data_IF_130539526836
#
_entry.id   IF_130539526836
#
_cell.length_a   1.000
_cell.length_b   1.000
_cell.length_c   1.000
_cell.angle_alpha   90.00
_cell.angle_beta   90.00
_cell.angle_gamma   90.00
#
_symmetry.space_group_name_H-M   'P 1'
#
loop_
_entity.id
_entity.type
_entity.pdbx_description
1 polymer ?
#
# COMPACT_ATOMS: atom_id res chain seq x y z
N UNK A 1 -51.95 -39.95 1.14
CA UNK A 1 -51.31 -39.46 2.33
C UNK A 1 -50.01 -39.39 1.56
N UNK A 2 -49.21 -37.79 1.11
CA UNK A 2 -48.50 -37.43 0.97
C UNK A 2 -47.85 -36.74 1.93
N UNK A 3 -46.33 -37.41 1.98
CA UNK A 3 -45.24 -37.20 2.94
C UNK A 3 -44.50 -36.09 2.43
N UNK A 4 -44.70 -34.81 2.87
CA UNK A 4 -44.05 -34.21 2.66
C UNK A 4 -42.33 -33.75 3.41
N UNK A 5 -41.65 -33.97 2.55
CA UNK A 5 -40.15 -34.21 2.94
C UNK A 5 -39.88 -32.05 2.96
N UNK A 6 -39.71 -32.15 4.25
CA UNK A 6 -39.46 -30.28 4.51
C UNK A 6 -37.88 -30.57 4.31
N UNK A 7 -37.64 -29.96 3.36
CA UNK A 7 -36.14 -29.28 2.62
C UNK A 7 -35.69 -28.70 3.84
N UNK A 8 -34.51 -28.92 4.54
CA UNK A 8 -33.62 -28.69 5.14
C UNK A 8 -32.86 -27.40 4.36
N UNK A 9 -33.19 -26.07 4.30
CA UNK A 9 -32.56 -24.92 3.80
C UNK A 9 -31.38 -25.03 4.98
N UNK A 10 -30.26 -25.47 4.85
CA UNK A 10 -28.76 -25.36 5.46
C UNK A 10 -28.70 -23.98 5.13
N UNK A 11 -28.78 -23.36 6.14
CA UNK A 11 -28.09 -21.09 6.15
C UNK A 11 -26.36 -21.96 6.05
N UNK A 12 -26.05 -21.97 4.54
CA UNK A 12 -24.90 -21.94 4.73
C UNK A 12 -24.05 -20.54 4.90
N UNK A 13 -23.65 -20.37 6.03
CA UNK A 13 -22.84 -19.02 6.47
C UNK A 13 -22.20 -18.74 5.53
N UNK A 14 -22.72 -18.10 3.86
CA UNK A 14 -21.89 -17.35 3.46
C UNK A 14 -21.41 -16.06 4.23
N UNK A 15 -20.00 -16.20 4.82
CA UNK A 15 -18.79 -14.59 5.13
C UNK A 15 -19.59 -14.19 3.99
N UNK A 16 -20.07 -12.76 4.42
CA UNK A 16 -20.71 -11.82 3.81
C UNK A 16 -19.37 -11.00 3.22
N UNK A 17 -18.99 -11.11 1.56
CA UNK A 17 -17.76 -11.18 1.34
C UNK A 17 -18.11 -9.35 0.69
N UNK A 18 -16.59 -8.66 1.49
CA UNK A 18 -16.37 -7.25 1.78
C UNK A 18 -16.56 -6.71 0.60
N UNK A 19 -17.67 -5.80 0.08
CA UNK A 19 -17.34 -4.49 -0.40
C UNK A 19 -15.84 -4.45 -0.71
N UNK A 20 -15.16 -3.28 -1.87
CA UNK A 20 -14.50 -2.85 -2.05
C UNK A 20 -13.57 -1.61 -1.13
N UNK A 21 -14.88 -1.15 -0.74
CA UNK A 21 -14.41 -0.29 -0.03
C UNK A 21 -14.12 -0.46 1.34
N UNK A 22 -14.61 -0.94 1.96
CA UNK A 22 -14.57 -2.46 3.45
C UNK A 22 -13.17 -2.81 3.15
N UNK A 23 -12.70 -3.36 1.74
CA UNK A 23 -11.38 -3.99 1.54
C UNK A 23 -10.19 -3.00 1.88
N UNK A 24 -10.78 -1.23 1.25
CA UNK A 24 -9.41 -1.24 1.13
C UNK A 24 -9.54 -0.21 2.52
N UNK A 25 -10.37 0.17 3.30
CA UNK A 25 -10.15 0.01 4.47
C UNK A 25 -9.24 -0.69 5.38
N UNK A 26 -9.73 -2.21 5.37
CA UNK A 26 -8.77 -2.91 6.08
C UNK A 26 -7.40 -3.02 5.15
N UNK A 27 -7.34 -2.40 4.40
CA UNK A 27 -5.61 -1.93 3.65
C UNK A 27 -5.39 -0.98 4.57
N UNK A 28 -5.99 -0.10 4.46
CA UNK A 28 -5.74 1.60 4.81
C UNK A 28 -5.14 1.36 6.74
N UNK A 29 -5.77 0.46 7.42
CA UNK A 29 -5.53 0.15 8.92
C UNK A 29 -4.24 -0.62 8.95
N UNK A 30 -4.16 -1.77 7.44
CA UNK A 30 -3.10 -2.29 7.45
C UNK A 30 -1.56 -1.38 7.02
N UNK A 31 -1.63 -0.89 6.19
CA UNK A 31 -0.72 0.34 6.22
C UNK A 31 -0.07 1.65 7.12
N UNK A 32 -1.44 1.86 7.97
CA UNK A 32 -1.01 2.62 9.10
C UNK A 32 -0.12 2.06 10.12
N UNK A 33 -1.42 0.63 10.14
CA UNK A 33 -0.07 -0.18 11.54
C UNK A 33 1.51 -0.12 10.89
N UNK A 34 1.79 -0.45 9.95
CA UNK A 34 3.17 -0.77 9.81
C UNK A 34 3.84 0.51 9.90
N UNK A 35 3.05 1.75 9.25
CA UNK A 35 3.85 3.21 9.85
C UNK A 35 4.21 3.13 11.38
N UNK A 36 3.28 3.16 11.66
CA UNK A 36 3.00 3.14 13.20
C UNK A 36 4.32 2.38 14.21
N UNK A 37 4.50 0.74 13.73
CA UNK A 37 5.25 0.05 14.34
C UNK A 37 6.87 0.35 13.73
N UNK A 38 6.71 0.42 12.23
CA UNK A 38 8.28 0.64 11.87
C UNK A 38 8.74 1.52 12.23
N UNK A 39 8.40 3.42 12.48
CA UNK A 39 8.93 4.17 12.95
C UNK A 39 7.32 5.35 13.82
N UNK A 40 7.72 5.07 14.89
CA UNK A 40 6.73 5.71 15.84
C UNK A 40 6.54 7.36 15.78
N UNK A 41 7.43 7.91 15.44
CA UNK A 41 6.86 9.10 14.88
C UNK A 41 6.68 9.62 13.65
N UNK A 42 6.21 8.71 12.73
CA UNK A 42 6.23 9.13 11.27
C UNK A 42 4.79 8.25 11.16
N UNK A 43 3.74 9.53 10.87
CA UNK A 43 2.64 9.44 10.29
C UNK A 43 2.59 9.34 8.86
N UNK A 44 2.11 8.58 8.13
CA UNK A 44 1.72 9.30 6.72
C UNK A 44 -0.27 9.54 6.81
N UNK A 45 -0.57 10.18 5.92
CA UNK A 45 -1.95 11.37 5.82
C UNK A 45 -2.13 10.03 4.66
N UNK A 46 -3.45 8.97 4.63
CA UNK A 46 -3.63 8.46 3.83
C UNK A 46 -4.77 8.73 2.87
N UNK A 47 -5.31 7.88 1.79
CA UNK A 47 -6.69 8.56 1.34
C UNK A 47 -6.86 7.18 0.08
N UNK A 48 -7.68 6.51 0.25
CA UNK A 48 -8.39 5.65 -0.21
C UNK A 48 -9.69 5.89 -1.50
N UNK A 49 -9.04 5.31 -2.53
CA UNK A 49 -10.07 5.72 -3.62
C UNK A 49 -10.29 4.05 -4.15
N UNK A 50 -11.35 3.41 -3.57
CA UNK A 50 -11.49 2.13 -4.86
C UNK A 50 -12.17 2.30 -5.72
N UNK A 51 -13.05 3.16 -6.31
CA UNK A 51 -13.09 2.89 -7.88
C UNK A 51 -12.16 3.59 -8.69
N UNK A 52 -11.04 3.63 -8.28
CA UNK A 52 -9.90 3.99 -9.54
C UNK A 52 -8.93 3.45 -8.70
N UNK A 53 -8.94 2.34 -8.14
CA UNK A 53 -8.03 1.25 -7.51
C UNK A 53 -6.83 1.87 -7.03
N UNK A 54 -7.00 3.18 -6.78
CA UNK A 54 -5.84 3.86 -5.59
C UNK A 54 -5.90 4.17 -4.40
N UNK A 55 -4.72 4.66 -3.86
CA UNK A 55 -4.52 4.73 -2.45
C UNK A 55 -3.47 6.06 -2.34
N UNK A 56 -3.75 6.83 -1.58
CA UNK A 56 -2.75 7.91 -1.80
C UNK A 56 -2.09 8.13 -0.64
N UNK A 57 -0.68 8.71 -0.40
CA UNK A 57 0.19 8.80 0.89
C UNK A 57 0.69 10.02 0.50
N UNK A 58 -0.04 10.70 1.64
CA UNK A 58 1.37 11.74 1.94
C UNK A 58 2.49 11.69 2.86
N UNK A 59 3.69 12.12 3.18
CA UNK A 59 4.53 11.66 4.33
C UNK A 59 5.28 12.98 4.03
N UNK A 60 5.78 13.16 5.27
CA UNK A 60 6.44 14.42 5.17
C UNK A 60 8.34 13.68 5.70
N UNK A 61 9.25 14.64 5.05
CA UNK A 61 10.67 13.80 5.21
C UNK A 61 11.03 14.70 6.33
N UNK A 62 11.86 13.30 6.90
CA UNK A 62 12.46 13.90 8.39
C UNK A 62 13.90 14.92 7.50
N UNK A 63 14.47 14.95 7.18
CA UNK A 63 15.75 15.91 6.22
C UNK A 63 16.14 16.11 5.29
N UNK A 64 15.05 17.16 4.13
CA UNK A 64 15.37 16.80 2.86
C UNK A 64 16.65 17.29 2.40
N UNK A 65 17.62 18.09 3.43
CA UNK A 65 19.17 18.74 3.36
C UNK A 65 19.81 17.07 3.21
N UNK A 66 19.92 15.97 3.93
CA UNK A 66 20.52 14.86 3.93
C UNK A 66 20.10 13.72 3.23
N UNK A 67 21.04 13.54 2.29
CA UNK A 67 20.48 12.70 1.09
C UNK A 67 20.45 11.25 1.49
N UNK A 68 21.07 10.63 3.13
CA UNK A 68 20.70 9.23 3.28
C UNK A 68 19.76 9.15 3.49
N UNK A 69 19.29 10.20 4.71
CA UNK A 69 17.65 10.40 5.37
C UNK A 69 16.66 10.23 3.91
N UNK A 70 16.66 11.12 3.32
CA UNK A 70 16.00 11.44 1.98
C UNK A 70 15.85 10.09 1.08
N UNK A 71 16.96 9.28 1.09
CA UNK A 71 16.88 7.64 0.25
C UNK A 71 15.95 6.64 1.42
N UNK A 72 16.36 6.75 2.45
CA UNK A 72 15.61 5.74 3.55
C UNK A 72 13.81 6.19 3.05
N UNK A 73 13.59 7.93 3.22
CA UNK A 73 12.34 7.79 3.54
C UNK A 73 11.95 7.97 1.89
N UNK A 74 12.08 7.90 1.15
CA UNK A 74 11.97 7.62 -0.53
C UNK A 74 11.68 5.97 -0.18
N UNK A 75 11.92 5.04 0.25
CA UNK A 75 12.10 4.14 -0.37
C UNK A 75 10.82 3.24 1.38
N UNK A 76 10.92 3.47 2.09
CA UNK A 76 9.78 3.26 3.15
C UNK A 76 8.66 2.92 2.60
N UNK A 77 8.19 3.70 1.58
CA UNK A 77 6.53 3.52 1.15
C UNK A 77 6.80 2.57 -0.32
N UNK A 78 7.85 2.19 -0.46
CA UNK A 78 8.11 1.03 -1.32
C UNK A 78 8.47 -0.20 -0.60
N UNK A 79 8.70 -0.49 0.45
CA UNK A 79 8.92 -1.40 1.49
C UNK A 79 7.42 -1.75 2.24
N UNK A 80 6.69 -0.61 2.51
CA UNK A 80 5.74 -1.06 3.44
C UNK A 80 4.75 -1.55 2.30
N UNK A 81 4.40 -1.27 1.37
CA UNK A 81 3.24 -1.78 0.02
C UNK A 81 3.98 -3.02 0.22
N UNK A 82 5.25 -3.11 -0.06
CA UNK A 82 6.16 -4.62 -0.25
C UNK A 82 5.17 -5.76 0.40
N UNK A 83 5.68 -5.41 1.73
CA UNK A 83 5.41 -6.26 2.68
C UNK A 83 4.06 -6.79 3.03
N UNK A 84 3.22 -5.64 2.12
CA UNK A 84 1.68 -5.73 2.69
C UNK A 84 0.91 -6.54 1.43
N UNK A 85 1.93 -6.60 0.00
CA UNK A 85 1.34 -7.00 -1.14
C UNK A 85 2.16 -8.56 -0.56
N UNK A 86 3.20 -8.85 -0.33
CA UNK A 86 3.53 -10.32 0.84
C UNK A 86 2.77 -11.05 1.72
N UNK A 87 2.20 -10.35 2.27
CA UNK A 87 1.04 -10.97 3.59
C UNK A 87 -0.51 -11.37 3.00
N UNK A 88 -0.71 -10.23 1.56
CA UNK A 88 -2.36 -10.52 1.08
C UNK A 88 -1.67 -11.28 -0.05
N UNK A 89 -0.71 -12.20 -0.05
CA UNK A 89 -0.71 -13.38 -1.42
C UNK A 89 -0.02 -14.09 -0.94
N UNK A 90 0.32 -14.27 0.43
CA UNK A 90 0.91 -15.64 1.03
C UNK A 90 -0.05 -16.42 1.08
N UNK A 91 0.19 -17.86 0.86
CA UNK A 91 -0.98 -18.76 0.52
C UNK A 91 -0.63 -19.76 2.27
N UNK A 92 0.21 -19.27 3.38
CA UNK A 92 0.47 -19.87 4.45
C UNK A 92 -1.33 -19.60 5.27
N UNK A 93 -2.37 -20.06 5.56
CA UNK A 93 -3.42 -20.26 5.90
C UNK A 93 -3.56 -19.50 7.23
N UNK A 94 -2.71 -18.56 8.04
CA UNK A 94 -2.81 -17.57 8.91
C UNK A 94 -3.94 -16.62 8.72
N UNK A 95 -4.16 -16.42 7.66
CA UNK A 95 -4.85 -15.00 7.47
C UNK A 95 -5.94 -15.19 6.33
N UNK A 96 -6.66 -16.68 6.17
CA UNK A 96 -7.45 -17.03 5.15
C UNK A 96 -8.49 -15.85 4.57
N UNK A 97 -8.84 -14.52 5.36
CA UNK A 97 -9.85 -13.35 4.68
C UNK A 97 -8.90 -12.28 3.73
N UNK A 98 -7.72 -12.52 3.63
CA UNK A 98 -7.38 -11.42 3.11
C UNK A 98 -6.56 -12.36 1.87
N UNK A 99 -7.17 -11.37 0.60
CA UNK A 99 -6.51 -11.99 -1.11
C UNK A 99 -6.17 -10.59 -1.73
N UNK A 100 -5.50 -10.92 -2.99
CA UNK A 100 -5.17 -9.68 -3.25
C UNK A 100 -6.08 -8.18 -3.65
N UNK A 101 -7.61 -9.03 -4.16
CA UNK A 101 -8.08 -8.13 -3.81
C UNK A 101 -8.31 -6.28 -2.74
N UNK A 102 -8.03 -6.61 -2.00
CA UNK A 102 -8.02 -5.75 -0.47
C UNK A 102 -6.84 -4.66 -1.16
N UNK A 103 -5.46 -5.31 -2.17
CA UNK A 103 -4.84 -4.06 -2.24
C UNK A 103 -4.81 -3.13 -3.75
N UNK A 104 -4.94 -1.87 -3.50
CA UNK A 104 -4.78 -0.93 -4.29
C UNK A 104 -3.72 -1.49 -5.55
N UNK A 105 -4.10 -1.05 -7.08
CA UNK A 105 -3.68 -1.20 -8.07
C UNK A 105 -2.26 -0.45 -7.89
N UNK A 106 -2.32 0.94 -7.81
CA UNK A 106 -1.11 2.06 -7.31
C UNK A 106 -1.84 2.46 -5.93
N UNK A 107 -0.62 3.20 -5.79
CA UNK A 107 -0.45 3.80 -4.58
C UNK A 107 0.70 4.82 -4.71
N UNK A 108 -0.19 5.75 -4.99
CA UNK A 108 0.34 7.39 -5.53
C UNK A 108 1.46 7.99 -4.05
N UNK A 109 2.11 8.29 -3.57
CA UNK A 109 3.69 9.35 -2.78
C UNK A 109 3.34 10.55 -3.29
N UNK A 110 3.29 11.31 -2.24
CA UNK A 110 3.84 12.75 -2.03
C UNK A 110 4.72 13.09 -0.86
N UNK A 111 6.03 13.09 -1.14
CA UNK A 111 6.72 13.54 -0.26
C UNK A 111 6.50 15.33 0.22
N UNK A 112 6.75 15.43 1.40
CA UNK A 112 6.62 17.08 1.89
C UNK A 112 7.70 17.49 2.47
N UNK A 113 8.21 18.67 2.18
CA UNK A 113 9.19 19.39 3.50
C UNK A 113 8.68 19.61 4.86
N UNK A 114 9.17 19.52 5.98
CA UNK A 114 9.15 20.35 6.92
C UNK A 114 7.83 21.51 7.04
N UNK A 115 8.18 22.58 6.49
CA UNK A 115 7.34 23.55 6.38
C UNK A 115 6.24 23.25 5.11
N UNK A 116 6.00 22.08 4.91
CA UNK A 116 4.73 21.50 4.11
C UNK A 116 5.13 22.01 2.00
N UNK A 117 5.87 21.97 1.74
CA UNK A 117 6.35 22.31 0.66
C UNK A 117 6.15 20.67 -0.41
N UNK A 118 6.04 20.48 -1.38
CA UNK A 118 6.15 19.31 -2.35
C UNK A 118 7.00 19.12 -2.64
N UNK A 119 8.11 18.35 -1.75
CA UNK A 119 8.90 17.92 -2.34
C UNK A 119 9.81 16.89 -3.76
N UNK A 120 8.83 16.11 -3.54
CA UNK A 120 8.46 15.52 -4.66
C UNK A 120 7.13 14.19 -4.67
N UNK A 121 6.50 13.76 -6.07
CA UNK A 121 5.73 12.49 -5.81
C UNK A 121 6.18 11.44 -6.65
N UNK A 122 5.62 10.24 -6.37
CA UNK A 122 6.06 9.24 -7.09
C UNK A 122 4.77 8.10 -6.93
N UNK A 123 4.79 6.93 -7.71
CA UNK A 123 4.01 5.65 -7.33
C UNK A 123 4.32 4.48 -7.18
N UNK A 124 3.71 3.50 -6.47
CA UNK A 124 3.94 2.08 -6.73
C UNK A 124 2.95 1.81 -7.08
N UNK A 125 2.58 0.60 -7.92
CA UNK A 125 2.44 -0.17 -8.63
C UNK A 125 1.96 -2.23 -8.10
N UNK A 126 1.02 -2.65 -7.47
CA UNK A 126 0.98 -4.30 -7.38
C UNK A 126 1.61 -5.15 -8.18
N UNK A 127 1.62 -4.53 -9.46
CA UNK A 127 2.11 -5.78 -10.43
C UNK A 127 3.63 -5.58 -10.29
N UNK A 128 4.58 -4.59 -9.69
CA UNK A 128 5.86 -3.74 -9.49
C UNK A 128 6.22 -4.84 -8.09
N UNK A 129 5.38 -5.12 -7.05
CA UNK A 129 5.85 -5.83 -6.03
C UNK A 129 5.39 -7.07 -6.38
N UNK A 130 4.07 -7.44 -6.40
CA UNK A 130 3.81 -8.89 -7.00
C UNK A 130 5.05 -9.98 -7.80
N UNK A 131 5.55 -8.81 -8.98
CA UNK A 131 6.62 -9.24 -9.33
C UNK A 131 8.14 -9.87 -8.70
N UNK A 132 8.40 -8.92 -8.17
CA UNK A 132 9.13 -8.86 -6.89
C UNK A 132 9.23 -9.88 -5.81
N UNK A 133 8.06 -10.39 -5.29
CA UNK A 133 7.72 -11.45 -4.53
C UNK A 133 7.78 -12.50 -5.25
N UNK A 134 7.53 -12.73 -6.26
CA UNK A 134 7.21 -14.26 -6.77
C UNK A 134 8.84 -14.32 -7.28
N UNK A 135 9.71 -13.89 -7.22
CA UNK A 135 11.13 -14.06 -8.01
C UNK A 135 10.96 -13.54 -9.42
N UNK A 136 10.22 -12.82 -10.10
CA UNK A 136 10.15 -12.82 -11.82
C UNK A 136 11.52 -11.41 -12.09
N UNK A 137 11.25 -10.76 -11.05
CA UNK A 137 12.32 -9.46 -10.89
C UNK A 137 12.55 -9.23 -10.02
N UNK A 138 14.24 -8.73 -10.36
CA UNK A 138 15.23 -8.52 -9.10
C UNK A 138 14.96 -7.66 -8.61
N UNK A 139 15.80 -7.13 -7.31
CA UNK A 139 15.34 -6.20 -6.29
C UNK A 139 16.01 -4.97 -7.51
N UNK A 140 17.08 -4.96 -7.74
CA UNK A 140 17.27 -3.76 -9.21
C UNK A 140 16.16 -3.21 -9.98
N UNK A 141 15.68 -4.12 -10.30
CA UNK A 141 14.49 -3.98 -11.41
C UNK A 141 13.43 -3.47 -10.72
N UNK A 142 12.71 -3.87 -9.42
CA UNK A 142 12.02 -2.96 -8.26
C UNK A 142 12.08 -1.79 -8.23
N UNK A 143 13.58 -1.25 -7.87
CA UNK A 143 13.67 -0.22 -7.61
C UNK A 143 13.97 0.81 -8.79
N UNK A 144 14.04 0.65 -9.71
CA UNK A 144 14.30 1.44 -10.98
C UNK A 144 12.93 1.49 -11.21
N UNK A 145 11.82 0.99 -10.80
CA UNK A 145 10.72 1.23 -11.50
C UNK A 145 10.27 2.44 -10.85
N UNK A 146 10.29 2.03 -9.65
CA UNK A 146 9.62 2.65 -8.85
C UNK A 146 10.52 4.34 -8.68
N UNK A 147 11.62 4.62 -9.23
CA UNK A 147 12.54 5.16 -9.28
C UNK A 147 12.23 6.13 -10.55
N UNK A 148 12.25 5.76 -11.17
CA UNK A 148 11.44 6.22 -12.68
C UNK A 148 10.05 7.00 -12.46
N UNK A 149 9.18 7.02 -11.58
CA UNK A 149 7.78 7.26 -11.71
C UNK A 149 8.67 9.09 -10.38
N UNK A 150 9.22 9.09 -9.81
CA UNK A 150 10.12 10.34 -8.75
C UNK A 150 9.37 11.35 -10.32
N UNK A 151 9.12 12.38 -9.78
CA UNK A 151 8.52 13.87 -10.31
C UNK A 151 8.98 15.09 -9.21
N UNK A 152 9.70 15.24 -9.62
CA UNK A 152 10.78 16.53 -8.46
C UNK A 152 9.08 17.70 -8.60
N UNK A 153 9.10 18.27 -7.34
CA UNK A 153 8.43 19.44 -6.98
C UNK A 153 8.99 20.59 -5.94
N UNK A 154 7.93 21.54 -6.44
CA UNK A 154 8.66 23.09 -6.32
C UNK A 154 9.86 22.99 -5.30
N UNK A 155 9.47 22.49 -4.26
CA UNK A 155 10.39 22.72 -2.43
C UNK A 155 11.41 21.85 -3.04
N UNK A 156 12.20 20.73 -4.13
CA UNK A 156 12.88 20.08 -4.23
C UNK A 156 14.48 20.84 -4.41
N UNK A 157 14.07 21.61 -5.74
CA UNK A 157 15.02 23.00 -5.81
C UNK A 157 15.53 23.99 -5.17
N UNK A 158 14.44 24.39 -4.21
CA UNK A 158 14.88 25.02 -3.14
C UNK A 158 15.72 24.60 -1.65
N UNK A 159 15.89 23.40 -1.93
CA UNK A 159 16.25 22.59 -0.15
C UNK A 159 17.20 21.21 -0.82
N UNK A 160 16.75 20.92 -1.99
CA UNK A 160 17.62 19.45 -2.80
C UNK A 160 18.84 19.70 -2.92
N UNK A 161 19.24 20.97 -2.51
CA UNK A 161 21.07 20.78 -3.14
C UNK A 161 22.06 21.02 -1.71
#
# INVERSE_FOLDING_TARGET
MATEESKIETESNSEKELSKAEKFERFDEHMQRIYHELDYNRSAETEAFPENDSYHMTIQMRDTTNRTKTVDDRLDPLWNYYVIVEDYNDDDDSYSDRDHTYIPDTVNVTFTTEDGGVFETTHIKYIWAYKYYTDEWSLRVFMAKYGSTTEEGPAYHEKGR
#
